data_IF_096825992737
#
_entry.id   IF_096825992737
#
_cell.length_a   1.000
_cell.length_b   1.000
_cell.length_c   1.000
_cell.angle_alpha   90.00
_cell.angle_beta   90.00
_cell.angle_gamma   90.00
#
_symmetry.space_group_name_H-M   'P 1'
#
loop_
_entity.id
_entity.type
_entity.pdbx_description
1 polymer ?
#
# COMPACT_ATOMS: atom_id res chain seq x y z
N UNK A 1 59.11 11.36 -81.93
CA UNK A 1 57.30 10.82 -81.44
C UNK A 1 57.32 9.45 -80.22
N UNK A 2 57.69 9.46 -79.41
CA UNK A 2 57.42 8.72 -77.97
C UNK A 2 57.80 8.94 -76.49
N UNK A 3 56.74 9.47 -75.83
CA UNK A 3 56.74 9.81 -74.74
C UNK A 3 55.49 10.30 -74.21
N UNK A 4 55.00 9.62 -72.92
CA UNK A 4 53.91 10.03 -72.20
C UNK A 4 52.76 8.78 -72.58
N UNK A 5 53.16 7.90 -71.83
CA UNK A 5 51.78 6.44 -71.05
C UNK A 5 52.16 5.89 -69.94
N UNK A 6 52.79 6.26 -68.73
CA UNK A 6 52.93 5.51 -67.99
C UNK A 6 52.85 6.48 -66.32
N UNK A 7 52.74 7.19 -66.48
CA UNK A 7 52.29 8.02 -64.99
C UNK A 7 50.81 7.55 -64.41
N UNK A 8 49.68 7.19 -65.18
CA UNK A 8 48.45 7.10 -64.78
C UNK A 8 48.00 5.31 -63.90
N UNK A 9 48.99 4.30 -64.12
CA UNK A 9 48.63 3.10 -63.15
C UNK A 9 48.83 3.01 -62.39
N UNK A 10 50.25 4.50 -61.60
CA UNK A 10 50.20 4.09 -59.96
C UNK A 10 49.35 5.12 -58.87
N UNK A 11 48.28 6.02 -59.62
CA UNK A 11 47.12 6.63 -58.73
C UNK A 11 45.57 5.40 -58.66
N UNK A 12 45.79 5.01 -59.38
CA UNK A 12 44.72 3.65 -59.34
C UNK A 12 45.03 2.29 -58.27
N UNK A 13 45.83 2.39 -58.04
CA UNK A 13 46.19 1.43 -56.77
C UNK A 13 46.31 2.23 -55.36
N UNK A 14 46.45 3.33 -55.04
CA UNK A 14 46.15 3.90 -54.18
C UNK A 14 44.58 4.22 -53.42
N UNK A 15 44.07 4.73 -54.37
CA UNK A 15 42.56 4.65 -54.27
C UNK A 15 41.84 3.35 -54.09
N UNK A 16 42.15 2.21 -54.53
CA UNK A 16 41.76 1.29 -53.99
C UNK A 16 41.73 0.58 -52.48
N UNK A 17 43.44 0.90 -51.98
CA UNK A 17 43.73 0.77 -50.74
C UNK A 17 43.21 1.61 -49.57
N UNK A 18 42.77 2.83 -50.18
CA UNK A 18 41.96 4.05 -49.55
C UNK A 18 40.69 3.76 -49.23
N UNK A 19 39.78 2.95 -50.20
CA UNK A 19 38.20 2.60 -49.68
C UNK A 19 38.44 1.20 -48.79
N UNK A 20 39.29 0.43 -48.97
CA UNK A 20 39.46 -0.81 -48.31
C UNK A 20 39.90 -0.37 -46.85
N UNK A 21 40.74 0.60 -46.57
CA UNK A 21 40.43 0.71 -45.43
C UNK A 21 39.61 1.56 -44.53
N UNK A 22 38.55 2.82 -45.29
CA UNK A 22 37.97 3.10 -44.55
C UNK A 22 36.30 2.44 -44.54
N UNK A 23 36.41 1.30 -45.17
CA UNK A 23 35.53 0.14 -45.27
C UNK A 23 35.64 -1.00 -43.89
N UNK A 24 36.85 -1.11 -43.74
CA UNK A 24 37.27 -1.19 -42.36
C UNK A 24 36.76 -0.54 -41.04
N UNK A 25 37.13 0.68 -41.29
CA UNK A 25 37.02 1.61 -39.89
C UNK A 25 35.72 1.75 -39.80
N UNK A 26 34.67 1.80 -40.89
CA UNK A 26 33.29 2.09 -40.63
C UNK A 26 32.63 0.59 -40.31
N UNK A 27 32.97 -0.52 -40.85
CA UNK A 27 32.59 -1.92 -39.99
C UNK A 27 32.77 -1.79 -38.11
N UNK A 28 34.19 -1.30 -38.03
CA UNK A 28 35.08 -1.31 -36.40
C UNK A 28 34.07 -0.59 -35.85
N UNK A 29 33.94 1.16 -36.30
CA UNK A 29 32.96 1.94 -35.44
C UNK A 29 31.35 1.05 -35.47
N UNK A 30 30.84 0.81 -36.55
CA UNK A 30 29.48 0.06 -36.43
C UNK A 30 29.28 -0.98 -35.47
N UNK A 31 30.30 -1.74 -35.02
CA UNK A 31 30.66 -2.73 -33.97
C UNK A 31 30.37 -2.07 -32.84
N UNK A 32 31.15 -0.76 -32.50
CA UNK A 32 31.65 -0.85 -31.15
C UNK A 32 30.43 0.26 -30.86
N UNK A 33 29.62 1.00 -31.74
CA UNK A 33 28.54 1.75 -31.54
C UNK A 33 27.33 1.03 -31.54
N UNK A 34 27.03 0.08 -31.59
CA UNK A 34 26.14 -1.58 -31.27
C UNK A 34 26.26 -1.72 -30.51
N UNK A 35 27.17 -2.52 -29.71
CA UNK A 35 27.90 -2.82 -28.74
C UNK A 35 27.75 -1.62 -27.03
N UNK A 36 27.71 -0.65 -27.02
CA UNK A 36 27.93 0.77 -26.63
C UNK A 36 26.28 0.54 -26.25
N UNK A 37 25.87 0.88 -27.79
CA UNK A 37 24.21 1.41 -27.56
C UNK A 37 23.44 0.04 -27.31
N UNK A 38 24.07 -1.53 -26.60
CA UNK A 38 23.25 -2.32 -26.05
C UNK A 38 23.55 -2.27 -24.75
N UNK A 39 25.02 -1.99 -24.60
CA UNK A 39 24.80 -1.55 -22.88
C UNK A 39 23.90 -0.47 -22.09
N UNK A 40 24.27 0.19 -22.98
CA UNK A 40 23.27 1.87 -22.59
C UNK A 40 21.97 1.47 -22.37
N UNK A 41 21.49 0.78 -23.23
CA UNK A 41 20.07 0.14 -23.36
C UNK A 41 19.42 -0.93 -21.98
N UNK A 42 20.45 -1.77 -21.82
CA UNK A 42 20.39 -2.69 -20.67
C UNK A 42 20.37 -1.54 -19.34
N UNK A 43 21.63 -0.97 -19.41
CA UNK A 43 21.85 -0.13 -17.81
C UNK A 43 20.47 0.96 -17.81
N UNK A 44 19.82 1.50 -18.87
CA UNK A 44 18.63 2.32 -18.97
C UNK A 44 16.97 1.55 -18.41
N UNK A 45 17.12 0.41 -18.95
CA UNK A 45 15.86 -0.54 -18.91
C UNK A 45 16.66 -0.88 -17.07
N UNK A 46 17.43 -1.30 -16.76
CA UNK A 46 17.26 -1.26 -15.25
C UNK A 46 17.35 -0.09 -14.59
N UNK A 47 17.72 0.83 -14.55
CA UNK A 47 17.25 2.18 -14.03
C UNK A 47 15.67 2.31 -13.99
N UNK A 48 14.95 2.54 -15.26
CA UNK A 48 13.41 2.33 -15.09
C UNK A 48 12.53 1.40 -14.22
N UNK A 49 13.19 0.43 -14.09
CA UNK A 49 12.61 -1.37 -13.24
C UNK A 49 12.76 -0.53 -11.76
N UNK A 50 14.41 0.28 -11.51
CA UNK A 50 14.70 0.43 -10.16
C UNK A 50 13.33 2.00 -9.78
N UNK A 51 12.91 2.30 -10.85
CA UNK A 51 12.86 3.84 -10.52
C UNK A 51 11.08 3.26 -10.65
N UNK A 52 10.93 2.53 -11.38
CA UNK A 52 9.17 2.01 -11.16
C UNK A 52 8.49 1.12 -10.21
N UNK A 53 9.75 0.67 -9.60
CA UNK A 53 9.83 -0.21 -7.86
C UNK A 53 9.97 0.78 -6.57
N UNK A 54 10.33 2.12 -6.67
CA UNK A 54 10.32 3.13 -6.07
C UNK A 54 9.22 3.91 -6.21
N UNK A 55 8.91 4.00 -7.47
CA UNK A 55 7.35 4.77 -7.14
C UNK A 55 6.31 4.05 -7.13
N UNK A 56 6.24 2.73 -7.52
CA UNK A 56 5.17 1.95 -6.72
C UNK A 56 4.76 1.93 -4.83
N UNK A 57 6.66 1.72 -4.44
CA UNK A 57 6.24 1.60 -3.04
C UNK A 57 6.57 2.84 -2.33
N UNK A 58 6.42 4.25 -2.44
CA UNK A 58 5.92 5.75 -2.12
C UNK A 58 4.81 5.55 -2.47
N UNK A 59 4.03 5.22 -3.81
CA UNK A 59 2.49 5.11 -3.98
C UNK A 59 1.51 4.22 -2.96
N UNK A 60 2.35 2.76 -2.49
CA UNK A 60 1.56 2.03 -1.29
C UNK A 60 1.55 2.77 0.05
N UNK A 61 2.80 3.42 -0.04
CA UNK A 61 2.92 4.29 1.40
C UNK A 61 1.89 6.02 1.67
N UNK A 62 1.87 6.09 0.34
CA UNK A 62 0.76 7.19 0.59
C UNK A 62 -0.75 6.38 0.81
N UNK A 63 -0.60 5.82 -0.24
CA UNK A 63 -2.40 5.38 0.25
C UNK A 63 -2.44 4.82 1.52
N UNK A 64 -1.56 4.23 1.83
CA UNK A 64 -1.41 3.48 3.49
C UNK A 64 -1.96 4.56 4.62
N UNK A 65 -0.79 5.83 4.19
CA UNK A 65 -0.97 7.48 5.28
C UNK A 65 -2.25 7.83 5.09
N UNK A 66 -3.23 8.28 3.54
CA UNK A 66 -4.40 8.34 3.30
C UNK A 66 -5.24 7.76 3.91
N UNK A 67 -5.48 6.42 3.89
CA UNK A 67 -6.12 5.30 4.81
C UNK A 67 -6.29 5.24 6.06
N UNK A 68 -5.34 5.78 6.91
CA UNK A 68 -4.68 6.15 8.35
C UNK A 68 -5.44 7.43 8.52
N UNK A 69 -5.52 8.06 7.45
CA UNK A 69 -6.04 9.94 7.90
C UNK A 69 -7.24 9.61 7.84
N UNK A 70 -7.61 8.71 6.78
CA UNK A 70 -9.28 8.58 6.95
C UNK A 70 -10.02 7.84 8.17
N UNK A 71 -9.01 7.10 8.92
CA UNK A 71 -9.70 6.40 10.05
C UNK A 71 -9.79 7.26 11.29
N UNK A 72 -8.47 7.72 11.29
CA UNK A 72 -8.26 8.79 12.25
C UNK A 72 -8.80 10.26 12.63
N UNK A 73 -8.48 10.84 11.47
CA UNK A 73 -9.16 12.34 10.96
C UNK A 73 -10.04 12.34 10.68
N UNK A 74 -10.59 11.81 9.64
CA UNK A 74 -12.12 12.27 8.82
C UNK A 74 -12.77 11.71 9.07
N UNK A 75 -12.82 10.61 9.78
CA UNK A 75 -14.00 9.46 10.35
C UNK A 75 -14.24 9.42 11.47
N UNK A 76 -14.89 10.68 12.22
CA UNK A 76 -14.32 10.75 13.56
C UNK A 76 -15.78 9.46 13.88
N UNK A 77 -16.66 9.31 13.96
CA UNK A 77 -17.59 8.20 14.02
C UNK A 77 -17.01 6.73 14.20
N UNK A 78 -16.03 6.39 13.73
CA UNK A 78 -14.88 5.53 13.33
C UNK A 78 -13.71 5.41 14.65
N UNK A 79 -13.31 6.65 15.11
CA UNK A 79 -12.68 6.94 16.12
C UNK A 79 -13.08 7.26 17.23
N UNK A 80 -14.29 7.57 17.06
CA UNK A 80 -14.98 7.15 18.15
C UNK A 80 -14.96 6.13 18.78
N UNK A 81 -15.41 5.11 18.20
CA UNK A 81 -15.12 3.33 18.81
C UNK A 81 -13.72 3.28 19.19
N UNK A 82 -12.25 3.99 18.99
CA UNK A 82 -11.09 3.65 19.39
C UNK A 82 -11.27 4.18 20.96
N UNK A 83 -11.75 5.79 20.25
CA UNK A 83 -11.46 6.33 22.14
C UNK A 83 -12.68 5.66 23.14
N UNK A 84 -13.94 5.04 22.70
CA UNK A 84 -14.78 4.57 23.65
C UNK A 84 -14.09 3.21 23.69
N UNK A 85 -13.03 2.69 23.40
CA UNK A 85 -11.84 1.00 23.76
C UNK A 85 -10.94 1.96 24.82
N UNK A 86 -10.31 2.96 24.33
CA UNK A 86 -9.16 3.53 25.39
C UNK A 86 -9.57 3.87 26.49
N UNK A 87 -10.86 4.61 26.30
CA UNK A 87 -11.26 5.53 27.35
C UNK A 87 -12.67 5.22 28.58
N UNK A 88 -12.17 4.85 29.97
CA UNK A 88 -13.39 4.37 30.61
C UNK A 88 -14.96 4.65 30.49
N UNK A 89 -14.41 6.30 30.25
CA UNK A 89 -15.30 6.97 30.48
C UNK A 89 -15.48 8.21 29.68
N UNK A 90 -16.26 9.17 28.66
CA UNK A 90 -16.09 9.83 27.42
C UNK A 90 -17.97 10.69 27.27
N UNK A 91 -17.93 11.74 27.33
CA UNK A 91 -19.12 12.14 27.12
C UNK A 91 -19.15 12.67 25.35
N UNK A 92 -19.66 11.77 24.89
CA UNK A 92 -20.48 11.94 23.52
C UNK A 92 -21.44 12.44 22.70
N UNK A 93 -21.70 13.54 22.20
CA UNK A 93 -22.96 13.94 21.61
C UNK A 93 -23.65 13.41 20.83
N UNK A 94 -25.07 12.54 21.19
CA UNK A 94 -25.88 11.99 20.98
C UNK A 94 -27.23 12.88 20.56
N UNK A 95 -27.54 12.98 19.62
CA UNK A 95 -28.90 13.59 18.97
C UNK A 95 -28.88 15.19 19.91
N UNK A 96 -27.71 15.78 20.18
CA UNK A 96 -27.78 17.17 20.60
C UNK A 96 -27.57 16.71 22.23
N UNK A 97 -27.44 15.94 22.58
CA UNK A 97 -27.40 15.31 24.08
C UNK A 97 -25.89 15.25 24.46
N UNK A 98 -25.12 15.88 25.59
CA UNK A 98 -23.77 15.01 26.03
C UNK A 98 -24.48 13.56 26.29
N UNK A 99 -23.85 12.80 26.16
CA UNK A 99 -23.87 10.96 26.80
C UNK A 99 -23.10 10.57 27.51
N UNK A 100 -22.69 10.06 28.23
CA UNK A 100 -21.47 9.44 28.88
C UNK A 100 -21.75 7.79 28.12
N UNK A 101 -20.69 7.31 27.95
CA UNK A 101 -20.21 6.01 26.83
C UNK A 101 -19.00 5.27 28.42
N UNK A 102 -19.42 4.37 28.92
CA UNK A 102 -18.83 3.51 29.59
C UNK A 102 -18.27 2.38 28.98
N UNK A 103 -16.90 1.51 29.13
CA UNK A 103 -16.61 0.52 28.77
C UNK A 103 -18.25 -1.05 28.68
N UNK A 104 -19.06 -0.89 29.72
CA UNK A 104 -20.06 -1.51 30.55
C UNK A 104 -21.27 -1.16 29.07
N UNK A 105 -20.97 0.02 28.72
CA UNK A 105 -22.31 0.40 27.63
C UNK A 105 -21.92 -0.14 26.48
N UNK A 106 -20.82 -0.13 26.06
CA UNK A 106 -20.24 -0.92 24.72
C UNK A 106 -20.18 -2.45 25.35
N UNK A 107 -19.70 -2.80 26.24
CA UNK A 107 -20.01 -4.41 26.33
C UNK A 107 -21.17 -4.76 26.11
N UNK A 108 -22.68 -4.51 26.45
CA UNK A 108 -23.39 -4.68 26.19
C UNK A 108 -24.74 -4.31 24.67
N UNK A 109 -23.92 -3.00 24.12
CA UNK A 109 -24.07 -2.82 22.77
C UNK A 109 -23.67 -3.39 22.11
N UNK A 110 -22.50 -4.19 21.97
CA UNK A 110 -21.98 -5.18 20.83
C UNK A 110 -22.11 -6.69 21.51
N UNK A 111 -23.05 -6.82 22.30
CA UNK A 111 -23.36 -8.42 22.87
C UNK A 111 -24.94 -8.81 22.07
N UNK A 112 -24.41 -8.81 20.51
CA UNK A 112 -25.54 -9.28 19.37
C UNK A 112 -26.42 -10.51 19.94
N UNK A 113 -25.96 -11.24 21.10
CA UNK A 113 -26.48 -12.93 21.44
C UNK A 113 -28.02 -12.33 22.40
N UNK A 114 -26.93 -11.41 23.59
CA UNK A 114 -28.17 -10.91 24.56
C UNK A 114 -28.73 -9.86 24.53
N UNK A 115 -28.08 -8.84 23.82
CA UNK A 115 -29.18 -7.72 23.69
C UNK A 115 -29.78 -7.07 22.59
N UNK A 116 -31.52 -7.72 22.52
CA UNK A 116 -32.28 -7.30 21.70
C UNK A 116 -32.88 -6.09 21.41
N UNK A 117 -32.53 -5.57 22.62
CA UNK A 117 -33.23 -3.79 22.63
C UNK A 117 -31.73 -3.04 22.86
N UNK A 118 -31.79 -2.21 21.50
CA UNK A 118 -30.61 -1.17 21.30
C UNK A 118 -31.73 0.35 22.10
N UNK A 119 -30.82 0.86 22.67
CA UNK A 119 -31.23 2.52 23.25
C UNK A 119 -30.45 3.20 22.35
N UNK A 120 -30.79 4.34 22.62
CA UNK A 120 -29.92 5.23 21.30
C UNK A 120 -28.42 5.37 22.01
N UNK A 121 -27.56 5.41 22.93
CA UNK A 121 -26.78 5.14 23.17
C UNK A 121 -26.05 3.58 22.36
N UNK A 122 -26.60 2.40 22.58
CA UNK A 122 -26.30 1.42 21.93
C UNK A 122 -26.33 1.14 20.48
N UNK A 123 -27.39 1.77 20.04
CA UNK A 123 -26.92 2.22 18.10
C UNK A 123 -26.00 3.18 18.25
N UNK A 124 -25.59 4.02 18.65
CA UNK A 124 -24.51 5.02 18.07
C UNK A 124 -23.13 4.39 18.47
N UNK A 125 -23.18 3.56 19.43
CA UNK A 125 -21.72 2.29 19.90
C UNK A 125 -21.27 1.62 18.58
N UNK A 126 -22.60 0.77 18.49
CA UNK A 126 -23.10 -0.27 17.19
C UNK A 126 -22.44 0.87 15.66
N UNK A 127 -22.80 1.69 15.04
CA UNK A 127 -22.69 2.47 14.35
C UNK A 127 -20.82 3.02 14.04
N UNK A 128 -20.62 3.49 15.51
CA UNK A 128 -19.29 3.69 15.19
C UNK A 128 -18.23 2.32 15.16
N UNK A 129 -18.39 1.47 15.85
CA UNK A 129 -17.80 0.10 15.72
C UNK A 129 -17.57 -0.69 13.97
N UNK A 130 -19.02 -0.18 13.68
CA UNK A 130 -19.19 -0.87 12.00
C UNK A 130 -18.54 0.41 11.30
N UNK A 131 -17.90 1.84 11.94
CA UNK A 131 -17.30 2.92 10.41
C UNK A 131 -16.20 1.94 10.81
N UNK A 132 -15.36 1.56 12.11
CA UNK A 132 -13.98 1.00 12.64
C UNK A 132 -13.57 -0.14 11.84
N UNK A 133 -14.52 -1.24 11.49
CA UNK A 133 -14.26 -2.44 11.34
C UNK A 133 -14.63 -2.18 9.68
N UNK A 134 -15.53 -1.12 9.17
CA UNK A 134 -15.45 -1.14 7.63
C UNK A 134 -14.17 -0.59 7.50
N UNK A 135 -13.92 0.61 7.98
CA UNK A 135 -11.78 1.05 7.33
C UNK A 135 -10.90 0.02 7.79
N UNK A 136 -11.25 -0.53 8.84
CA UNK A 136 -9.81 -2.23 8.86
C UNK A 136 -10.30 -3.01 7.88
N UNK A 137 -11.51 -3.07 7.33
CA UNK A 137 -11.87 -4.08 5.96
C UNK A 137 -11.09 -3.07 5.09
N UNK A 138 -11.20 -1.98 4.53
CA UNK A 138 -10.65 -1.50 3.67
C UNK A 138 -9.07 -1.53 3.52
N UNK A 139 -8.78 -1.25 4.93
CA UNK A 139 -7.00 -1.86 4.57
C UNK A 139 -6.23 -2.93 4.42
N UNK A 140 -7.61 -4.17 4.74
CA UNK A 140 -7.02 -5.69 4.60
C UNK A 140 -7.35 -6.28 3.10
N UNK A 141 -8.26 -5.44 2.22
CA UNK A 141 -8.69 -5.79 0.75
C UNK A 141 -7.23 -5.00 0.25
N UNK A 142 -6.42 -3.67 1.06
CA UNK A 142 -5.86 -3.15 0.30
C UNK A 142 -4.56 -3.94 0.23
N UNK A 143 -4.43 -4.58 1.68
CA UNK A 143 -2.95 -5.35 1.69
C UNK A 143 -2.98 -6.91 1.09
N UNK A 144 -3.97 -7.67 0.87
CA UNK A 144 -4.86 -8.44 0.17
C UNK A 144 -4.62 -8.39 -1.45
N UNK A 145 -4.36 -7.40 -2.01
CA UNK A 145 -4.53 -6.88 -3.13
C UNK A 145 -3.07 -6.17 -3.48
N UNK A 146 -2.30 -6.20 -2.65
CA UNK A 146 -0.84 -5.73 -2.85
C UNK A 146 -1.08 -4.15 -2.92
N UNK A 147 -1.80 -3.34 -2.64
CA UNK A 147 -1.92 -2.15 -2.89
C UNK A 147 -1.35 -1.58 -1.76
N UNK A 148 -1.20 -2.53 -0.54
CA UNK A 148 -0.70 -1.74 0.58
C UNK A 148 0.77 -2.74 1.47
N UNK A 149 0.84 -2.25 1.97
CA UNK A 149 2.09 -3.35 2.76
C UNK A 149 1.47 -2.94 4.28
N UNK A 150 1.78 -4.53 4.94
CA UNK A 150 1.01 -4.21 6.07
C UNK A 150 2.33 -3.33 7.52
N UNK A 151 3.58 -3.00 6.62
CA UNK A 151 3.90 -2.13 7.35
C UNK A 151 3.86 -0.98 7.64
N UNK A 152 2.88 -0.66 6.58
CA UNK A 152 2.54 0.88 6.43
C UNK A 152 1.71 1.01 7.31
N UNK A 153 0.63 0.43 7.32
CA UNK A 153 -0.82 0.56 8.32
C UNK A 153 -0.41 -0.01 9.76
N UNK A 154 0.52 -1.07 9.95
CA UNK A 154 1.42 -1.76 11.29
C UNK A 154 0.88 -0.65 12.38
N UNK A 155 1.69 0.86 12.39
CA UNK A 155 1.86 2.20 13.34
C UNK A 155 0.40 2.91 12.92
N UNK A 156 -0.46 2.88 13.83
CA UNK A 156 -0.37 2.77 15.48
C UNK A 156 -1.42 1.83 15.77
N UNK A 157 -2.25 0.69 14.70
CA UNK A 157 -2.69 0.26 14.83
C UNK A 157 -2.22 -1.26 15.97
N UNK A 158 -1.27 -1.20 15.76
CA UNK A 158 -0.34 -2.60 16.78
C UNK A 158 -0.49 -2.10 18.42
N UNK A 159 -0.87 -0.93 18.84
CA UNK A 159 -1.60 -0.60 19.75
C UNK A 159 -3.04 -0.63 20.34
N UNK A 160 -3.73 -0.34 18.96
CA UNK A 160 -5.24 -0.36 18.90
C UNK A 160 -5.89 -2.11 18.94
N UNK A 161 -5.68 -2.57 18.36
CA UNK A 161 -6.01 -3.97 17.75
C UNK A 161 -5.94 -4.48 19.52
N UNK A 162 -4.86 -5.06 20.16
CA UNK A 162 -4.42 -6.41 20.60
C UNK A 162 -5.53 -5.51 22.41
N UNK A 163 -5.29 -3.71 22.49
CA UNK A 163 -6.50 -3.36 23.60
C UNK A 163 -7.95 -3.90 23.07
N UNK A 164 -8.56 -3.79 22.15
CA UNK A 164 -9.63 -3.95 21.12
C UNK A 164 -9.84 -5.80 21.95
N UNK A 165 -9.17 -6.38 21.79
CA UNK A 165 -9.19 -7.81 21.73
C UNK A 165 -9.46 -8.05 22.96
N UNK A 166 -8.09 -7.92 24.22
CA UNK A 166 -7.99 -7.55 25.46
C UNK A 166 -9.55 -7.59 26.01
N UNK A 167 -9.94 -6.00 25.64
CA UNK A 167 -10.79 -5.53 26.66
C UNK A 167 -12.52 -6.12 26.06
N UNK A 168 -13.02 -6.23 25.01
CA UNK A 168 -14.01 -6.68 24.16
C UNK A 168 -14.07 -7.59 23.38
N UNK A 169 -13.21 -8.54 23.52
CA UNK A 169 -13.07 -9.87 22.65
C UNK A 169 -14.02 -11.04 22.01
N UNK A 170 -14.76 -10.97 24.08
CA UNK A 170 -16.03 -12.25 23.85
C UNK A 170 -17.28 -11.96 23.24
N UNK A 171 -17.56 -10.15 22.75
CA UNK A 171 -18.68 -9.32 22.03
C UNK A 171 -18.37 -8.92 21.24
N UNK A 172 -16.85 -8.69 20.71
CA UNK A 172 -16.62 -8.04 19.08
C UNK A 172 -16.44 -9.05 18.60
N UNK A 173 -15.90 -10.38 18.94
CA UNK A 173 -15.92 -11.32 17.47
C UNK A 173 -17.11 -12.16 17.02
N UNK A 174 -17.95 -12.20 17.91
CA UNK A 174 -19.53 -12.71 17.38
C UNK A 174 -20.27 -11.36 16.85
N UNK A 175 -20.22 -10.38 16.99
CA UNK A 175 -20.51 -9.11 16.80
C UNK A 175 -20.12 -9.00 15.12
N UNK A 176 -18.94 -8.93 14.88
CA UNK A 176 -18.06 -8.63 13.84
C UNK A 176 -18.31 -10.22 12.58
N UNK A 177 -18.49 -11.47 13.41
CA UNK A 177 -19.38 -12.69 12.71
C UNK A 177 -20.50 -12.44 11.85
N UNK A 178 -21.47 -11.68 13.06
CA UNK A 178 -22.73 -11.43 12.32
C UNK A 178 -23.02 -10.89 11.28
N UNK A 179 -22.59 -9.21 11.23
CA UNK A 179 -22.40 -8.49 10.73
C UNK A 179 -21.22 -8.72 9.32
N UNK A 180 -20.72 -9.98 9.05
CA UNK A 180 -19.78 -10.51 8.14
C UNK A 180 -18.81 -9.60 7.84
N UNK A 181 -18.04 -9.02 9.28
CA UNK A 181 -16.78 -8.11 8.72
C UNK A 181 -15.98 -9.10 9.00
N UNK A 182 -15.52 -9.94 8.13
CA UNK A 182 -14.62 -10.92 7.80
C UNK A 182 -13.30 -10.59 7.84
N UNK A 183 -13.27 -9.17 6.55
CA UNK A 183 -11.88 -8.44 6.27
C UNK A 183 -11.31 -8.24 7.48
N UNK A 184 -12.34 -7.17 8.23
CA UNK A 184 -11.62 -6.65 9.44
C UNK A 184 -11.27 -7.44 10.59
N UNK A 185 -11.69 -8.57 10.64
CA UNK A 185 -11.35 -9.68 11.47
C UNK A 185 -9.63 -10.44 10.96
N UNK A 186 -9.60 -10.70 9.85
CA UNK A 186 -8.34 -10.89 9.29
C UNK A 186 -7.15 -9.83 9.39
N UNK A 187 -7.93 -8.46 9.76
CA UNK A 187 -6.63 -7.62 9.55
C UNK A 187 -6.48 -7.85 11.27
N UNK A 188 -7.56 -8.22 11.55
CA UNK A 188 -7.00 -8.07 13.65
C UNK A 188 -6.14 -9.42 13.86
N UNK A 189 -6.48 -10.46 13.22
CA UNK A 189 -5.80 -11.71 13.22
C UNK A 189 -4.14 -11.08 12.90
N UNK A 190 -3.59 -9.94 12.02
CA UNK A 190 -2.08 -10.18 11.62
C UNK A 190 -1.31 -9.91 12.70
N UNK A 191 -1.92 -8.79 13.83
CA UNK A 191 -1.27 -8.90 15.20
C UNK A 191 -0.74 -9.66 16.09
N UNK A 192 -1.00 -11.21 15.61
CA UNK A 192 -0.45 -12.20 16.47
C UNK A 192 -1.11 -12.36 17.92
N UNK A 193 -2.14 -11.52 17.87
CA UNK A 193 -2.15 -11.51 19.53
C UNK A 193 -3.43 -13.26 19.31
N UNK A 194 -3.34 -14.17 20.34
CA UNK A 194 -3.23 -15.34 20.36
C UNK A 194 -5.05 -15.27 20.54
N UNK A 195 -5.45 -15.55 19.41
CA UNK A 195 -7.16 -15.87 19.29
C UNK A 195 -7.51 -17.15 19.71
N UNK A 196 -6.97 -17.72 20.84
CA UNK A 196 -6.91 -19.25 21.52
C UNK A 196 -8.22 -19.17 22.20
N UNK A 197 -9.11 -19.90 21.81
CA UNK A 197 -10.20 -20.10 21.97
C UNK A 197 -10.75 -19.94 23.96
#
# INVERSE_FOLDING_TARGET
>A
MAYSDSEESHDFDKNVSAGLVMEKLAKLVAIFGGLISAIVLIISLNDSTNQRASELRWSQAKLAAELQDDLFINDFQAFNALRMTDWAAYDYLIGGVKTRITHANVQSALDVINNTELTSKGVFVRESFDRLFYRMGKIERGICSGLLRFEDVYSPMDYYVPFLLSTHRQVLIPYMQQLHHSDALNFMRRFNVSLSD
#
